data_IF_928111043161
#
_entry.id   IF_928111043161
#
_cell.length_a   1.000
_cell.length_b   1.000
_cell.length_c   1.000
_cell.angle_alpha   90.00
_cell.angle_beta   90.00
_cell.angle_gamma   90.00
#
_symmetry.space_group_name_H-M   'P 1'
#
loop_
_entity.id
_entity.type
_entity.pdbx_description
1 polymer ?
#
# COMPACT_ATOMS: atom_id res chain seq x y z
N UNK A 1 -18.34 13.01 -27.60
CA UNK A 1 -17.96 13.79 -25.85
C UNK A 1 -16.40 13.25 -25.62
N UNK A 2 -15.68 14.04 -25.98
CA UNK A 2 -13.94 14.06 -25.89
C UNK A 2 -13.85 13.61 -24.27
N UNK A 3 -12.98 13.00 -24.49
CA UNK A 3 -12.22 12.23 -23.14
C UNK A 3 -11.63 13.17 -22.00
N UNK A 4 -10.61 14.64 -22.56
CA UNK A 4 -10.23 15.44 -21.80
C UNK A 4 -10.91 16.65 -21.95
N UNK A 5 -10.60 17.52 -20.56
CA UNK A 5 -10.92 19.00 -21.17
C UNK A 5 -9.87 19.80 -21.80
N UNK A 6 -10.06 21.16 -21.77
CA UNK A 6 -9.37 21.50 -22.96
C UNK A 6 -7.57 21.97 -22.25
N UNK A 7 -7.14 21.50 -23.19
CA UNK A 7 -5.30 21.58 -22.53
C UNK A 7 -4.48 21.99 -23.80
N UNK A 8 -2.92 22.28 -23.28
CA UNK A 8 -2.14 22.86 -24.41
C UNK A 8 -0.88 21.62 -23.97
N UNK A 9 -0.63 20.92 -25.66
CA UNK A 9 0.07 19.44 -25.30
C UNK A 9 1.71 19.97 -25.99
N UNK A 10 2.63 19.56 -25.61
CA UNK A 10 3.77 20.17 -26.28
C UNK A 10 3.66 19.61 -27.73
N UNK A 11 4.44 20.45 -29.05
CA UNK A 11 4.70 19.94 -30.15
C UNK A 11 5.31 18.44 -30.92
N UNK A 12 6.17 18.04 -29.61
CA UNK A 12 6.64 16.78 -29.54
C UNK A 12 5.01 15.21 -29.62
N UNK A 13 4.31 15.94 -29.13
CA UNK A 13 2.98 14.37 -29.50
C UNK A 13 2.01 14.76 -30.23
N UNK A 14 2.60 14.14 -31.62
CA UNK A 14 1.06 14.62 -32.15
C UNK A 14 -0.18 13.95 -31.89
N UNK A 15 -0.99 15.20 -32.26
CA UNK A 15 -2.86 15.22 -31.47
C UNK A 15 -3.64 14.28 -32.50
N UNK A 16 -4.66 13.66 -32.06
CA UNK A 16 -5.35 12.76 -33.48
C UNK A 16 -6.65 12.67 -32.52
N UNK A 17 -7.79 12.88 -33.75
CA UNK A 17 -8.96 13.42 -33.38
C UNK A 17 -9.54 12.07 -34.56
N UNK A 18 -10.41 11.27 -33.12
CA UNK A 18 -10.79 10.32 -33.99
C UNK A 18 -12.24 10.51 -34.59
N UNK A 19 -12.63 9.94 -35.92
CA UNK A 19 -13.93 10.64 -36.81
C UNK A 19 -15.18 9.71 -35.67
N UNK A 20 -16.01 10.43 -35.52
CA UNK A 20 -16.49 10.10 -34.17
C UNK A 20 -18.29 8.86 -34.10
N UNK A 21 -18.34 8.86 -35.84
CA UNK A 21 -19.08 8.27 -36.73
C UNK A 21 -19.02 6.63 -37.30
N UNK A 22 -16.91 6.69 -36.79
CA UNK A 22 -16.45 5.37 -36.89
C UNK A 22 -15.95 5.00 -36.13
N UNK A 23 -15.31 5.82 -34.88
CA UNK A 23 -14.75 5.26 -33.47
C UNK A 23 -15.38 5.76 -32.26
N UNK A 24 -14.74 5.55 -31.16
CA UNK A 24 -15.19 5.90 -29.85
C UNK A 24 -13.88 5.88 -29.21
N UNK A 25 -13.72 7.13 -29.03
CA UNK A 25 -12.57 7.31 -28.42
C UNK A 25 -11.94 6.31 -27.03
N UNK A 26 -12.99 6.54 -26.49
CA UNK A 26 -12.78 5.49 -25.12
C UNK A 26 -12.67 4.10 -25.39
N UNK A 27 -12.82 3.94 -26.57
CA UNK A 27 -12.34 1.99 -27.12
C UNK A 27 -11.07 2.64 -27.51
N UNK A 28 -10.93 3.39 -28.57
CA UNK A 28 -9.62 3.48 -29.07
C UNK A 28 -8.01 3.86 -28.23
N UNK A 29 -8.20 4.54 -27.35
CA UNK A 29 -7.22 4.71 -26.35
C UNK A 29 -6.47 3.50 -25.60
N UNK A 30 -7.34 2.92 -24.86
CA UNK A 30 -7.13 1.15 -24.64
C UNK A 30 -6.39 0.64 -25.23
N UNK A 31 -6.87 0.46 -26.66
CA UNK A 31 -6.33 -0.41 -27.79
C UNK A 31 -4.93 0.01 -27.69
N UNK A 32 -4.97 1.05 -28.40
CA UNK A 32 -3.23 1.55 -28.79
C UNK A 32 -2.44 1.31 -27.36
N UNK A 33 -2.90 0.90 -26.51
CA UNK A 33 -2.06 0.61 -25.24
C UNK A 33 -1.97 -0.84 -25.18
N UNK A 34 -2.17 -1.93 -25.68
CA UNK A 34 -2.43 -3.14 -26.58
C UNK A 34 -1.14 -3.81 -26.34
N UNK A 35 -0.61 -4.88 -25.22
CA UNK A 35 0.78 -4.93 -25.81
C UNK A 35 1.10 -5.32 -27.13
N UNK A 36 -0.18 -6.05 -27.94
CA UNK A 36 0.00 -6.56 -29.66
C UNK A 36 0.53 -5.22 -30.26
N UNK A 37 -0.61 -3.84 -29.92
CA UNK A 37 0.11 -3.10 -30.30
C UNK A 37 1.24 -2.11 -30.22
N UNK A 38 1.93 -2.31 -29.02
CA UNK A 38 2.95 -1.86 -28.43
C UNK A 38 4.00 -2.77 -29.49
N UNK A 39 4.21 -4.21 -29.84
CA UNK A 39 4.51 -4.71 -30.51
C UNK A 39 4.67 -4.37 -31.71
N UNK A 40 3.47 -3.55 -32.12
CA UNK A 40 3.54 -3.37 -33.51
C UNK A 40 4.47 -1.99 -34.04
N UNK A 41 4.34 -1.24 -32.53
CA UNK A 41 5.07 0.05 -32.98
C UNK A 41 6.64 -0.21 -32.81
N UNK A 42 6.90 -1.13 -32.23
CA UNK A 42 8.37 -1.44 -32.32
C UNK A 42 9.34 -1.85 -33.27
N UNK A 43 8.41 -2.50 -34.08
CA UNK A 43 8.53 -2.92 -35.91
C UNK A 43 8.55 -1.37 -36.82
N UNK A 44 7.96 -0.61 -36.47
CA UNK A 44 7.90 0.70 -37.48
C UNK A 44 9.14 1.73 -36.88
N UNK A 45 9.38 1.76 -34.95
CA UNK A 45 10.18 2.24 -34.67
C UNK A 45 11.55 2.56 -35.51
N UNK A 46 11.96 3.91 -35.86
CA UNK A 46 13.25 4.12 -36.54
C UNK A 46 14.39 4.65 -35.20
N UNK A 47 15.48 4.39 -35.34
CA UNK A 47 16.34 5.48 -34.18
C UNK A 47 17.68 4.10 -33.61
N UNK A 48 18.85 4.57 -33.96
CA UNK A 48 20.13 4.01 -33.48
C UNK A 48 19.68 3.76 -31.23
N UNK A 49 19.60 4.79 -30.88
CA UNK A 49 19.10 4.75 -29.87
C UNK A 49 17.98 4.46 -28.96
N UNK A 50 17.70 3.59 -28.17
CA UNK A 50 16.49 3.25 -27.85
C UNK A 50 15.46 4.56 -26.90
N UNK A 51 16.11 5.57 -26.40
CA UNK A 51 15.42 7.13 -25.88
C UNK A 51 14.94 7.87 -26.81
N UNK A 52 15.77 7.69 -28.33
CA UNK A 52 15.27 8.35 -29.75
C UNK A 52 14.89 7.58 -30.40
N UNK A 53 14.01 6.35 -30.34
CA UNK A 53 13.28 5.92 -30.99
C UNK A 53 11.66 6.49 -31.55
N UNK A 54 11.80 6.52 -32.45
CA UNK A 54 10.54 7.28 -32.96
C UNK A 54 10.06 6.46 -34.37
N UNK A 55 8.23 6.92 -34.60
CA UNK A 55 7.45 6.15 -35.83
C UNK A 55 7.49 7.34 -36.39
N UNK A 56 7.04 7.21 -37.52
CA UNK A 56 6.85 8.01 -38.72
C UNK A 56 5.06 8.14 -38.40
N UNK A 57 4.72 9.61 -38.82
CA UNK A 57 3.06 9.60 -39.22
C UNK A 57 2.20 8.78 -39.77
N UNK A 58 3.03 8.51 -40.91
CA UNK A 58 2.29 7.23 -42.38
C UNK A 58 2.59 5.88 -41.79
N UNK A 59 3.61 5.09 -41.15
CA UNK A 59 3.68 3.85 -40.61
C UNK A 59 3.03 4.07 -39.50
N UNK A 60 2.72 5.04 -38.50
CA UNK A 60 2.09 4.80 -37.53
C UNK A 60 0.11 4.44 -37.78
N UNK A 61 -0.24 5.21 -38.95
CA UNK A 61 -1.49 5.37 -39.42
C UNK A 61 -1.75 3.90 -40.24
N UNK A 62 -0.37 3.18 -40.56
CA UNK A 62 -0.74 2.00 -41.43
C UNK A 62 -1.03 0.95 -40.29
N UNK A 63 -0.68 0.98 -39.43
CA UNK A 63 -0.78 0.06 -38.08
C UNK A 63 -2.32 -0.52 -38.01
N UNK A 64 -2.85 -2.28 -38.41
CA UNK A 64 -3.92 -2.16 -38.21
C UNK A 64 -4.59 -2.67 -36.98
N UNK A 65 -5.61 -2.08 -36.78
CA UNK A 65 -6.15 -2.30 -35.70
C UNK A 65 -7.88 -2.84 -35.60
N UNK A 66 -7.68 -3.43 -34.73
CA UNK A 66 -9.47 -4.23 -34.37
C UNK A 66 -10.57 -3.04 -34.40
N UNK A 67 -11.59 -3.06 -34.92
CA UNK A 67 -12.35 -1.66 -34.94
C UNK A 67 -13.65 -2.39 -35.37
N UNK A 68 -14.55 -2.89 -34.18
CA UNK A 68 -15.53 -3.85 -34.42
C UNK A 68 -16.78 -2.29 -34.60
N UNK A 69 -18.33 -2.87 -34.41
CA UNK A 69 -19.28 -1.97 -34.90
C UNK A 69 -19.11 -1.10 -33.98
N UNK A 70 -19.78 0.19 -33.99
CA UNK A 70 -19.43 1.53 -32.93
C UNK A 70 -20.43 1.23 -31.91
N UNK A 71 -22.07 0.82 -31.65
CA UNK A 71 -22.42 0.06 -30.74
C UNK A 71 -21.42 -0.73 -29.96
N UNK A 72 -20.54 -2.06 -30.12
CA UNK A 72 -19.97 -2.81 -29.71
C UNK A 72 -18.80 -2.08 -28.83
N UNK A 73 -18.15 -0.77 -30.08
CA UNK A 73 -17.27 -0.31 -29.52
C UNK A 73 -17.11 0.65 -28.23
N UNK A 74 -18.19 1.24 -28.11
CA UNK A 74 -19.40 1.58 -26.90
C UNK A 74 -19.68 0.73 -25.61
N UNK A 75 -20.12 -0.48 -26.35
CA UNK A 75 -20.36 -1.23 -25.35
C UNK A 75 -19.41 -1.98 -24.32
N UNK A 76 -18.23 -2.12 -25.11
CA UNK A 76 -16.43 -2.67 -24.52
C UNK A 76 -16.31 -1.29 -23.62
N UNK A 77 -16.24 0.12 -24.38
CA UNK A 77 -15.53 1.05 -23.36
C UNK A 77 -16.38 1.41 -21.81
N UNK A 78 -17.67 1.28 -22.17
CA UNK A 78 -18.48 1.28 -20.95
C UNK A 78 -17.86 -0.14 -19.91
N UNK A 79 -18.14 -0.92 -19.83
CA UNK A 79 -17.86 -2.63 -19.66
C UNK A 79 -16.45 -2.21 -18.62
N UNK A 80 -15.45 -1.90 -19.47
CA UNK A 80 -14.33 -1.27 -19.13
C UNK A 80 -13.91 -0.21 -18.25
N UNK A 81 -14.67 1.39 -18.57
CA UNK A 81 -14.75 2.07 -17.96
C UNK A 81 -15.31 1.89 -17.03
N UNK A 82 -16.45 1.06 -16.21
CA UNK A 82 -17.20 0.73 -14.99
C UNK A 82 -16.13 -0.11 -13.93
N UNK A 83 -15.41 -0.91 -14.57
CA UNK A 83 -14.77 -1.58 -13.41
C UNK A 83 -13.11 -0.92 -13.31
N UNK A 84 -12.94 -0.17 -13.81
CA UNK A 84 -12.05 1.11 -13.74
C UNK A 84 -12.56 1.94 -12.76
N UNK A 85 -13.76 2.50 -13.08
CA UNK A 85 -14.02 3.29 -11.97
C UNK A 85 -15.16 3.03 -10.49
N UNK A 86 -15.39 1.50 -10.24
CA UNK A 86 -15.24 0.85 -9.34
C UNK A 86 -13.95 0.67 -8.38
N UNK A 87 -12.77 0.33 -9.24
CA UNK A 87 -11.71 0.25 -8.47
C UNK A 87 -11.10 1.37 -8.58
N UNK A 88 -11.16 2.75 -8.62
CA UNK A 88 -10.88 4.04 -8.18
C UNK A 88 -12.06 4.33 -7.12
N UNK A 89 -13.34 4.30 -7.23
CA UNK A 89 -13.88 4.15 -5.43
C UNK A 89 -13.90 3.50 -4.53
N UNK A 90 -13.14 2.27 -4.71
CA UNK A 90 -12.39 1.64 -3.77
C UNK A 90 -11.00 1.89 -3.13
N UNK A 91 -10.19 2.45 -4.13
CA UNK A 91 -8.79 2.84 -3.92
C UNK A 91 -9.40 4.74 -2.73
N UNK A 92 -10.32 4.99 -3.19
CA UNK A 92 -10.53 6.72 -2.19
C UNK A 92 -11.10 5.94 -1.00
N UNK A 93 -11.69 4.92 -1.04
CA UNK A 93 -12.14 4.06 0.24
C UNK A 93 -11.17 3.79 1.26
N UNK A 94 -10.36 3.45 0.41
CA UNK A 94 -8.96 3.17 1.62
C UNK A 94 -7.81 4.20 1.77
N UNK A 95 -7.87 5.20 0.62
CA UNK A 95 -7.24 6.62 1.53
C UNK A 95 -8.15 6.77 2.67
N UNK A 96 -9.42 7.13 2.65
CA UNK A 96 -10.40 7.76 3.30
C UNK A 96 -10.07 6.76 4.70
N UNK A 97 -10.21 5.53 4.86
CA UNK A 97 -9.40 4.57 5.91
C UNK A 97 -8.77 4.59 6.58
N UNK A 98 -7.81 4.94 6.00
CA UNK A 98 -6.08 5.29 6.21
C UNK A 98 -5.92 6.44 6.92
N UNK A 99 -6.80 7.17 6.74
CA UNK A 99 -6.80 8.88 7.10
C UNK A 99 -7.82 8.41 9.06
N UNK A 100 -8.60 7.84 9.00
CA UNK A 100 -9.47 7.37 9.61
C UNK A 100 -8.53 6.43 10.93
N UNK A 101 -7.84 6.08 10.18
CA UNK A 101 -6.52 5.16 11.29
C UNK A 101 -6.20 5.90 11.96
N UNK A 102 -5.00 7.07 11.53
CA UNK A 102 -4.34 7.94 11.88
C UNK A 102 -5.24 9.00 12.80
N UNK A 103 -6.43 9.09 12.42
CA UNK A 103 -7.21 10.28 13.24
C UNK A 103 -7.55 8.99 14.65
N UNK A 104 -7.91 8.21 14.74
CA UNK A 104 -7.99 6.89 15.65
C UNK A 104 -7.03 7.12 16.85
N UNK A 105 -5.89 7.08 15.58
CA UNK A 105 -4.71 6.30 16.70
C UNK A 105 -4.36 7.37 17.73
N UNK A 106 -4.53 9.06 17.01
CA UNK A 106 -4.56 10.52 18.01
C UNK A 106 -5.48 9.78 18.71
N UNK A 107 -6.66 9.75 19.13
CA UNK A 107 -7.29 9.85 19.63
C UNK A 107 -7.61 8.55 21.15
N UNK A 108 -7.31 7.54 20.60
CA UNK A 108 -7.18 6.12 21.34
C UNK A 108 -6.05 6.15 22.42
N UNK A 109 -4.84 6.73 21.64
CA UNK A 109 -3.45 6.93 22.55
C UNK A 109 -3.43 8.36 23.22
N UNK A 110 -4.03 8.88 23.04
CA UNK A 110 -4.72 10.53 24.26
C UNK A 110 -5.40 10.29 25.25
N UNK A 111 -6.54 9.53 24.77
CA UNK A 111 -7.96 9.62 26.02
C UNK A 111 -8.11 8.09 26.08
N UNK A 112 -7.70 6.86 25.60
CA UNK A 112 -8.16 5.63 25.63
C UNK A 112 -9.47 5.21 24.78
N UNK A 113 -9.95 4.38 25.44
CA UNK A 113 -10.86 3.83 24.16
C UNK A 113 -12.45 4.10 24.74
N UNK A 114 -12.31 5.29 24.62
CA UNK A 114 -13.78 6.36 25.09
C UNK A 114 -13.97 6.29 24.00
N UNK A 115 -15.46 6.77 23.65
CA UNK A 115 -16.56 7.50 22.49
C UNK A 115 -15.82 8.77 21.88
N UNK A 116 -15.91 8.69 20.68
CA UNK A 116 -15.88 10.81 19.91
C UNK A 116 -16.62 11.35 20.42
N UNK A 117 -16.45 12.51 21.31
CA UNK A 117 -17.52 13.42 21.48
C UNK A 117 -17.68 13.65 22.96
N UNK A 118 -17.04 12.34 23.34
CA UNK A 118 -16.86 11.88 24.97
C UNK A 118 -15.06 11.93 25.87
N UNK A 119 -14.56 13.02 25.18
CA UNK A 119 -13.35 12.99 25.67
C UNK A 119 -13.00 14.25 26.89
N UNK A 120 -13.98 15.21 27.20
CA UNK A 120 -13.93 15.31 27.79
C UNK A 120 -14.36 14.80 29.49
N UNK A 121 -14.84 13.55 29.52
CA UNK A 121 -15.21 13.08 30.01
C UNK A 121 -13.84 12.36 31.06
N UNK A 122 -12.80 12.66 30.54
CA UNK A 122 -11.49 11.70 30.54
C UNK A 122 -10.87 12.24 31.25
N UNK A 123 -10.61 12.27 32.95
CA UNK A 123 -9.55 13.22 33.56
C UNK A 123 -8.32 13.24 32.96
N UNK A 124 -7.24 14.34 32.92
CA UNK A 124 -6.22 13.85 31.99
C UNK A 124 -5.55 14.67 33.20
N UNK A 125 -3.46 13.63 33.11
CA UNK A 125 -2.50 14.34 34.06
C UNK A 125 -1.53 14.57 33.37
N UNK A 126 -0.97 16.31 33.38
CA UNK A 126 0.11 16.19 32.39
C UNK A 126 1.41 15.73 33.29
N UNK A 127 2.36 14.80 31.91
CA UNK A 127 3.04 14.34 32.20
C UNK A 127 4.49 14.76 30.86
N UNK A 128 5.56 14.45 31.40
CA UNK A 128 6.88 14.40 30.27
C UNK A 128 6.20 13.74 28.91
N UNK A 129 5.82 13.00 28.50
CA UNK A 129 5.05 12.73 27.09
C UNK A 129 4.06 13.62 26.55
N UNK A 130 3.50 14.35 27.08
CA UNK A 130 2.26 15.56 27.26
C UNK A 130 0.78 14.93 27.56
N UNK A 131 -0.11 15.03 27.98
CA UNK A 131 -1.73 14.88 28.75
C UNK A 131 -1.78 13.07 28.51
N UNK A 132 -1.83 12.62 29.42
CA UNK A 132 -2.83 11.09 29.55
C UNK A 132 -3.73 11.19 30.40
N UNK A 133 -4.75 10.07 30.17
CA UNK A 133 -5.91 9.65 31.28
C UNK A 133 -4.92 9.28 32.14
N UNK A 134 -5.28 9.90 33.45
CA UNK A 134 -5.11 10.47 34.97
C UNK A 134 -4.64 9.09 35.97
N UNK A 135 -5.11 8.07 35.31
CA UNK A 135 -5.48 6.53 35.93
C UNK A 135 -4.34 5.41 34.75
N UNK A 136 -3.71 5.91 33.58
CA UNK A 136 -2.83 5.40 32.84
C UNK A 136 -1.27 5.59 33.66
N UNK A 137 -0.32 4.68 33.91
CA UNK A 137 1.04 4.82 34.45
C UNK A 137 2.12 5.23 33.12
N UNK A 138 3.20 6.10 33.33
CA UNK A 138 4.15 6.13 32.66
C UNK A 138 5.18 5.38 32.81
N UNK A 139 5.90 4.83 31.94
CA UNK A 139 6.76 3.62 31.82
C UNK A 139 8.16 4.10 30.88
N UNK A 140 9.43 3.28 31.14
CA UNK A 140 10.32 3.42 30.19
C UNK A 140 10.08 2.14 29.97
N UNK A 141 10.54 1.63 28.14
CA UNK A 141 10.99 0.17 27.51
C UNK A 141 11.61 -0.62 28.55
N UNK A 142 12.81 0.33 29.08
CA UNK A 142 14.02 -0.53 29.50
C UNK A 142 13.51 -0.93 31.28
N UNK A 143 12.46 -0.54 31.54
CA UNK A 143 11.87 -0.79 32.85
C UNK A 143 10.93 -2.25 32.86
N UNK A 144 10.33 -2.16 31.41
CA UNK A 144 9.39 -3.47 31.04
C UNK A 144 10.52 -4.64 30.52
N UNK A 145 11.53 -4.19 30.41
CA UNK A 145 12.62 -5.14 30.09
C UNK A 145 13.05 -5.97 31.45
N UNK A 146 13.53 -5.14 32.26
CA UNK A 146 14.23 -4.99 33.59
C UNK A 146 13.41 -6.29 34.34
N UNK A 147 11.95 -5.76 34.09
CA UNK A 147 10.90 -6.89 34.82
C UNK A 147 10.62 -7.85 34.25
N UNK A 148 11.73 -8.41 33.08
CA UNK A 148 11.25 -9.85 32.68
C UNK A 148 9.77 -9.92 31.66
N UNK A 149 8.82 -8.08 31.79
CA UNK A 149 7.70 -8.23 30.90
C UNK A 149 8.01 -8.09 29.52
N UNK A 150 9.26 -7.57 28.77
CA UNK A 150 9.39 -7.36 27.48
C UNK A 150 10.86 -7.82 27.01
N UNK A 151 11.42 -8.82 25.96
CA UNK A 151 12.43 -8.88 25.75
C UNK A 151 12.85 -8.66 24.27
N UNK A 152 13.87 -8.06 24.26
CA UNK A 152 14.60 -6.94 23.04
C UNK A 152 15.92 -7.38 22.41
N UNK A 153 16.13 -7.63 21.31
CA UNK A 153 17.72 -8.13 20.74
C UNK A 153 17.82 -7.53 18.95
N UNK A 154 18.72 -7.20 18.51
CA UNK A 154 19.07 -6.95 17.08
C UNK A 154 18.84 -7.90 16.98
N UNK A 155 18.57 -8.33 15.41
CA UNK A 155 18.95 -8.72 14.58
C UNK A 155 20.12 -9.26 14.40
N UNK A 156 20.23 -10.12 13.34
CA UNK A 156 22.33 -10.39 13.19
C UNK A 156 22.17 -9.52 10.95
N UNK A 157 23.99 -9.10 11.19
CA UNK A 157 24.03 -9.34 9.54
C UNK A 157 24.24 -10.44 9.15
N UNK A 158 24.07 -10.20 7.44
CA UNK A 158 23.79 -11.30 6.90
C UNK A 158 24.88 -10.85 5.54
N UNK A 159 25.79 -11.35 4.96
CA UNK A 159 26.40 -10.84 3.83
C UNK A 159 25.69 -11.22 2.46
N UNK A 160 26.00 -12.44 2.49
CA UNK A 160 25.45 -13.49 1.21
C UNK A 160 24.22 -13.72 1.88
N UNK A 161 23.09 -13.77 0.66
CA UNK A 161 21.70 -13.68 0.39
C UNK A 161 21.41 -14.09 -0.90
N UNK A 162 20.43 -15.06 -0.78
CA UNK A 162 20.21 -15.69 -2.24
C UNK A 162 18.99 -15.21 -2.69
N UNK A 163 19.06 -14.36 -3.73
CA UNK A 163 17.26 -14.08 -4.26
C UNK A 163 16.66 -15.15 -5.40
N UNK A 164 16.99 -16.29 -5.00
CA UNK A 164 16.29 -17.92 -5.40
C UNK A 164 15.70 -18.05 -3.64
N UNK A 165 14.10 -18.72 -3.65
CA UNK A 165 13.56 -19.00 -2.50
C UNK A 165 14.17 -19.96 -1.54
N UNK A 166 15.36 -20.35 -1.59
CA UNK A 166 16.16 -21.34 -1.26
C UNK A 166 16.55 -20.83 0.55
N UNK A 167 16.13 -21.22 1.46
CA UNK A 167 16.35 -20.68 2.87
C UNK A 167 14.84 -20.00 3.47
N UNK A 168 15.07 -19.08 4.42
CA UNK A 168 14.33 -18.45 5.36
C UNK A 168 14.54 -16.95 5.05
N UNK A 169 13.03 -16.10 5.13
CA UNK A 169 13.40 -15.28 4.84
C UNK A 169 13.72 -14.05 5.60
N UNK A 170 14.26 -13.20 5.55
CA UNK A 170 15.44 -12.28 6.29
C UNK A 170 15.06 -10.66 5.91
N UNK A 171 14.22 -10.58 7.00
CA UNK A 171 13.13 -9.33 6.99
C UNK A 171 14.42 -8.17 7.28
N UNK A 172 13.93 -6.87 6.62
CA UNK A 172 14.79 -5.87 6.76
C UNK A 172 14.61 -4.49 6.67
N UNK A 173 14.62 -3.56 6.51
CA UNK A 173 14.00 -2.22 6.92
C UNK A 173 13.35 -2.23 5.58
N UNK A 174 12.79 -2.33 5.13
CA UNK A 174 12.21 -1.93 3.62
C UNK A 174 10.93 -2.95 3.65
N UNK A 175 10.74 -4.03 4.55
CA UNK A 175 10.25 -4.65 4.55
C UNK A 175 8.60 -4.08 5.52
N UNK A 176 8.85 -3.28 6.42
CA UNK A 176 8.07 -2.75 7.15
C UNK A 176 7.56 -1.30 6.20
N UNK A 177 6.30 -1.65 5.79
CA UNK A 177 5.48 -0.28 5.54
C UNK A 177 5.06 0.73 6.12
N UNK A 178 5.35 1.86 5.13
CA UNK A 178 4.62 3.25 5.82
C UNK A 178 3.20 3.36 6.37
N UNK A 179 2.40 2.28 6.43
CA UNK A 179 1.26 2.11 7.25
C UNK A 179 1.69 0.87 8.78
N UNK A 180 2.86 0.43 8.84
CA UNK A 180 3.06 -0.68 10.12
C UNK A 180 2.52 -1.67 9.95
N UNK A 181 3.02 -2.24 8.80
CA UNK A 181 2.48 -3.93 8.71
C UNK A 181 4.44 -4.24 7.63
N UNK A 182 3.62 -6.06 7.85
CA UNK A 182 5.41 -6.51 6.67
C UNK A 182 4.74 -6.51 5.45
N UNK A 183 5.56 -6.36 4.67
CA UNK A 183 5.89 -6.66 3.09
C UNK A 183 6.61 -7.85 2.87
N UNK A 184 6.51 -8.49 2.25
CA UNK A 184 7.66 -9.41 1.15
C UNK A 184 7.96 -9.00 -0.30
N UNK A 185 7.19 -8.23 -0.65
CA UNK A 185 7.58 -7.81 -1.88
C UNK A 185 9.11 -7.65 -2.33
N UNK A 186 9.59 -7.62 -1.72
CA UNK A 186 10.93 -7.65 -2.18
C UNK A 186 12.29 -8.53 -0.84
N UNK A 187 11.54 -9.54 -0.53
CA UNK A 187 12.54 -10.07 1.00
C UNK A 187 13.00 -10.91 0.17
N UNK A 188 14.45 -10.94 1.07
CA UNK A 188 15.59 -12.30 0.57
C UNK A 188 15.32 -12.72 1.36
N UNK A 189 16.70 -13.89 1.09
CA UNK A 189 16.75 -15.19 2.05
C UNK A 189 17.63 -15.46 2.90
N UNK A 190 18.10 -16.49 3.69
CA UNK A 190 19.40 -16.52 3.76
C UNK A 190 18.96 -18.59 4.87
N UNK A 191 20.39 -18.32 4.83
CA UNK A 191 20.05 -20.11 5.32
C UNK A 191 19.49 -20.07 7.23
N UNK A 192 18.26 -21.38 6.63
CA UNK A 192 17.95 -21.41 8.08
C UNK A 192 18.59 -21.67 9.62
N UNK A 193 18.23 -20.53 10.27
CA UNK A 193 19.48 -20.57 11.53
C UNK A 193 18.70 -22.04 12.54
N UNK A 194 19.64 -22.26 13.32
CA UNK A 194 19.20 -23.40 14.39
C UNK A 194 17.88 -23.09 14.85
N UNK A 195 17.09 -24.39 15.56
CA UNK A 195 15.91 -24.15 16.31
C UNK A 195 16.00 -23.27 17.20
N UNK A 196 16.96 -23.21 17.85
CA UNK A 196 16.89 -22.24 19.19
C UNK A 196 17.37 -21.25 19.33
N UNK A 197 17.93 -20.68 17.94
CA UNK A 197 18.40 -19.18 17.52
C UNK A 197 17.36 -18.14 18.21
N UNK A 198 17.88 -17.23 18.94
CA UNK A 198 17.36 -16.20 19.49
C UNK A 198 16.91 -14.98 18.24
N UNK A 199 17.32 -15.36 16.69
CA UNK A 199 16.61 -14.40 15.98
C UNK A 199 15.41 -15.08 15.19
N UNK A 200 14.82 -16.20 15.37
CA UNK A 200 13.45 -16.71 15.11
C UNK A 200 12.51 -15.31 15.44
N UNK A 201 11.95 -15.13 14.36
CA UNK A 201 10.62 -14.22 14.76
C UNK A 201 9.82 -15.12 14.83
N UNK A 202 8.36 -15.09 15.83
CA UNK A 202 6.87 -15.25 15.61
C UNK A 202 5.98 -14.78 15.95
N UNK A 203 5.12 -15.14 15.34
CA UNK A 203 3.52 -14.39 15.55
C UNK A 203 3.45 -14.04 17.05
N UNK A 204 3.12 -12.60 17.05
CA UNK A 204 2.57 -11.25 18.41
C UNK A 204 4.20 -10.80 18.76
N UNK A 205 5.22 -11.38 17.60
CA UNK A 205 6.61 -10.34 17.50
C UNK A 205 6.43 -8.78 17.31
N UNK A 206 7.15 -7.84 17.87
CA UNK A 206 6.93 -6.87 17.18
C UNK A 206 8.37 -6.07 16.87
N UNK A 207 8.81 -5.55 15.68
CA UNK A 207 9.79 -5.46 14.93
C UNK A 207 9.93 -4.15 14.68
N UNK A 208 10.95 -3.58 15.39
CA UNK A 208 11.53 -2.18 14.93
C UNK A 208 12.24 -1.79 14.36
N UNK A 209 12.29 -0.89 13.12
CA UNK A 209 13.62 -0.61 12.15
C UNK A 209 14.26 0.32 13.20
N UNK A 210 15.22 0.00 13.28
CA UNK A 210 16.25 0.76 14.48
C UNK A 210 17.75 1.22 13.29
N UNK A 211 17.76 1.42 12.16
CA UNK A 211 18.83 1.67 11.16
C UNK A 211 17.84 1.78 9.96
N UNK A 212 18.19 3.23 9.47
CA UNK A 212 18.03 3.36 7.99
C UNK A 212 17.86 4.84 7.58
N UNK A 213 17.32 5.56 6.57
CA UNK A 213 17.11 7.18 6.78
C UNK A 213 16.48 7.56 7.47
N UNK A 214 17.03 8.79 7.75
CA UNK A 214 16.42 9.75 9.43
C UNK A 214 14.78 9.80 9.33
N UNK A 215 14.13 10.02 8.19
CA UNK A 215 12.47 9.66 7.58
C UNK A 215 11.85 8.55 8.35
N UNK A 216 12.92 7.25 8.21
CA UNK A 216 12.37 5.73 7.80
C UNK A 216 12.88 5.07 8.89
N UNK A 217 13.55 5.64 9.88
CA UNK A 217 14.28 5.19 11.09
C UNK A 217 12.89 5.33 12.56
N UNK A 218 12.66 3.98 12.99
CA UNK A 218 11.73 4.23 13.70
C UNK A 218 9.89 3.54 13.20
N UNK A 219 10.11 3.10 12.08
CA UNK A 219 9.38 2.29 11.40
C UNK A 219 8.91 1.07 12.15
N UNK A 220 7.88 0.65 12.68
CA UNK A 220 7.51 -0.13 13.31
C UNK A 220 6.28 -1.24 12.86
N UNK A 221 6.37 -2.59 13.06
CA UNK A 221 5.36 -3.50 12.62
C UNK A 221 4.79 -4.56 13.52
N UNK A 222 3.95 -5.03 13.65
CA UNK A 222 3.42 -5.88 14.54
C UNK A 222 3.54 -7.27 13.22
N UNK A 223 3.90 -8.29 14.14
CA UNK A 223 4.43 -9.05 13.47
C UNK A 223 3.09 -11.02 13.28
N UNK A 224 2.91 -10.98 12.01
CA UNK A 224 1.24 -12.29 12.61
C UNK A 224 1.35 -13.14 11.25
N UNK A 225 2.73 -13.43 10.62
CA UNK A 225 2.51 -14.44 9.77
C UNK A 225 3.22 -16.05 10.56
N UNK A 226 2.69 -17.08 9.86
CA UNK A 226 3.30 -18.18 10.08
C UNK A 226 4.45 -18.49 8.82
N UNK A 227 5.49 -19.21 9.47
CA UNK A 227 6.53 -19.85 8.83
C UNK A 227 7.99 -19.65 10.01
N UNK A 228 8.70 -19.59 9.52
CA UNK A 228 10.17 -19.64 9.60
C UNK A 228 10.99 -17.80 9.43
N UNK A 229 10.95 -17.08 10.29
CA UNK A 229 11.61 -16.10 9.73
C UNK A 229 12.68 -15.38 10.84
N UNK A 230 13.43 -14.41 10.28
CA UNK A 230 14.39 -13.96 10.96
C UNK A 230 14.60 -12.28 10.50
N UNK A 231 15.23 -11.26 11.52
CA UNK A 231 15.68 -10.07 10.84
C UNK A 231 16.83 -9.68 11.04
N UNK A 232 17.50 -8.36 9.96
CA UNK A 232 18.69 -8.01 10.30
C UNK A 232 19.02 -7.32 11.34
N UNK A 233 20.12 -7.14 11.27
CA UNK A 233 21.05 -6.09 12.14
C UNK A 233 20.47 -4.76 12.36
N UNK A 234 19.82 -4.55 11.09
CA UNK A 234 19.20 -2.67 11.17
C UNK A 234 17.86 -3.00 11.39
N UNK A 235 17.36 -4.45 12.30
CA UNK A 235 16.11 -4.26 12.77
C UNK A 235 16.14 -5.12 14.30
N UNK A 236 15.11 -4.43 15.23
CA UNK A 236 15.31 -5.05 16.53
C UNK A 236 13.68 -5.41 16.87
N UNK A 237 14.47 -7.02 17.24
CA UNK A 237 12.90 -7.75 17.91
C UNK A 237 12.55 -6.93 19.19
N UNK A 238 11.30 -7.18 19.49
CA UNK A 238 10.92 -6.89 20.54
C UNK A 238 9.71 -7.94 21.06
N UNK A 239 9.65 -9.09 22.19
CA UNK A 239 9.43 -9.81 22.69
C UNK A 239 8.27 -9.52 23.46
N UNK A 240 7.11 -9.53 24.12
CA UNK A 240 6.02 -9.94 24.63
C UNK A 240 6.42 -11.26 25.40
N UNK A 241 7.16 -11.03 26.75
CA UNK A 241 7.10 -12.28 27.85
C UNK A 241 6.06 -12.61 28.71
N UNK A 242 5.29 -11.65 29.26
CA UNK A 242 3.91 -11.39 30.03
C UNK A 242 2.90 -10.84 29.51
N UNK A 243 1.89 -11.02 30.23
CA UNK A 243 0.23 -10.97 30.39
C UNK A 243 0.09 -9.20 30.21
N UNK A 244 1.16 -8.64 30.74
CA UNK A 244 0.94 -7.27 31.27
C UNK A 244 0.87 -6.06 29.68
N UNK A 245 1.13 -6.48 28.54
CA UNK A 245 1.66 -5.73 27.76
C UNK A 245 0.88 -6.55 26.57
N UNK A 246 -0.17 -5.65 25.96
CA UNK A 246 -0.47 -5.80 24.19
C UNK A 246 0.47 -6.02 23.35
N UNK A 247 0.78 -7.03 22.51
CA UNK A 247 2.18 -6.52 21.74
C UNK A 247 1.42 -5.99 20.36
N UNK A 248 0.22 -6.43 20.02
CA UNK A 248 -0.22 -5.10 18.68
C UNK A 248 -0.79 -3.22 19.13
N UNK A 249 -1.32 -3.55 20.44
CA UNK A 249 -0.91 -1.76 21.14
C UNK A 249 0.30 -1.14 20.85
N UNK A 250 1.65 -2.10 22.07
CA UNK A 250 2.75 -1.59 21.88
C UNK A 250 3.25 -1.13 20.10
N UNK A 251 2.92 -1.92 19.32
CA UNK A 251 3.45 -2.45 17.96
C UNK A 251 2.73 -0.92 17.64
N UNK A 252 1.54 -0.37 17.57
CA UNK A 252 0.86 0.64 16.86
C UNK A 252 1.08 2.32 17.96
N UNK A 253 1.16 1.87 18.55
CA UNK A 253 1.75 3.05 19.91
C UNK A 253 3.03 3.67 19.21
N UNK A 254 4.28 2.62 18.92
CA UNK A 254 5.67 2.56 18.75
C UNK A 254 5.32 3.51 17.12
N UNK A 255 4.37 2.95 16.42
CA UNK A 255 4.23 3.14 14.92
C UNK A 255 3.73 5.02 15.04
N UNK A 256 2.97 4.95 16.25
CA UNK A 256 2.66 6.41 15.76
C UNK A 256 3.77 7.79 16.47
N UNK A 257 4.57 6.81 17.67
CA UNK A 257 5.92 7.24 17.95
C UNK A 257 6.28 8.02 16.76
N UNK A 258 6.63 7.00 15.93
CA UNK A 258 7.37 6.79 14.73
C UNK A 258 6.77 8.52 13.76
N UNK A 259 5.38 8.45 13.52
CA UNK A 259 4.76 9.39 12.88
C UNK A 259 4.47 10.70 13.06
N UNK A 260 4.45 10.63 14.63
CA UNK A 260 4.92 11.95 15.08
C UNK A 260 6.39 12.46 14.82
N UNK A 261 7.22 11.62 14.79
CA UNK A 261 8.80 11.89 14.33
C UNK A 261 9.51 12.35 15.86
N UNK A 262 9.12 11.55 16.69
CA UNK A 262 9.86 11.08 18.18
C UNK A 262 11.63 10.30 17.79
N UNK A 263 11.45 9.61 16.72
CA UNK A 263 12.25 8.69 16.21
C UNK A 263 13.36 9.35 15.73
N UNK A 264 12.72 10.12 15.09
CA UNK A 264 13.67 11.33 14.37
C UNK A 264 14.56 11.75 15.08
N UNK A 265 13.68 12.45 16.12
CA UNK A 265 14.51 13.49 16.54
C UNK A 265 15.28 12.84 18.12
N UNK A 266 15.48 11.54 18.07
CA UNK A 266 15.96 10.38 18.76
C UNK A 266 17.12 9.78 18.43
N UNK A 267 17.04 9.83 17.33
CA UNK A 267 18.37 9.01 16.30
C UNK A 267 19.68 9.29 16.73
N UNK A 268 20.33 8.74 15.82
CA UNK A 268 21.92 9.49 16.07
C UNK A 268 22.07 9.35 14.45
N UNK A 269 22.32 10.71 13.82
CA UNK A 269 22.71 10.58 12.15
C UNK A 269 24.07 10.73 11.98
N UNK A 270 24.17 9.87 10.61
CA UNK A 270 25.30 9.02 10.38
C UNK A 270 25.55 9.27 8.83
N UNK A 271 26.83 9.45 8.00
CA UNK A 271 26.81 9.45 6.24
C UNK A 271 25.55 8.75 6.18
N UNK A 272 24.40 9.40 5.35
CA UNK A 272 23.41 8.81 4.34
C UNK A 272 22.10 7.50 5.70
N UNK A 273 22.58 7.72 6.66
CA UNK A 273 21.98 6.79 7.90
C UNK A 273 21.84 7.14 9.08
N UNK A 274 20.83 6.63 9.75
CA UNK A 274 20.04 7.52 11.21
C UNK A 274 19.87 5.83 11.69
N UNK A 275 20.19 5.90 13.03
CA UNK A 275 20.00 4.69 13.78
C UNK A 275 19.50 5.48 15.36
N UNK A 276 18.83 4.20 16.00
CA UNK A 276 18.12 4.08 17.12
C UNK A 276 18.76 3.13 17.62
N UNK A 277 19.81 3.53 18.49
CA UNK A 277 20.99 2.15 19.41
C UNK A 277 19.17 1.46 20.49
N UNK A 278 19.48 0.23 20.68
CA UNK A 278 18.97 -0.44 21.39
C UNK A 278 18.88 0.12 22.73
N UNK A 279 20.08 0.73 23.25
CA UNK A 279 20.10 1.91 24.50
C UNK A 279 19.17 2.63 24.71
N UNK A 280 19.11 3.18 23.37
CA UNK A 280 18.17 4.77 22.90
C UNK A 280 16.95 3.91 23.09
N UNK A 281 16.36 2.81 22.25
CA UNK A 281 14.77 2.86 22.27
C UNK A 281 14.20 1.97 23.64
N UNK A 282 14.87 1.19 24.83
CA UNK A 282 14.78 1.35 25.94
C UNK A 282 14.49 2.74 26.90
N UNK A 283 14.98 3.58 26.28
CA UNK A 283 14.93 5.12 26.97
C UNK A 283 13.93 5.82 26.72
N UNK A 284 12.72 4.87 25.78
CA UNK A 284 11.67 5.71 25.58
C UNK A 284 10.26 5.19 26.01
N UNK A 285 9.83 6.54 26.58
CA UNK A 285 8.71 6.57 27.50
C UNK A 285 7.79 6.54 26.85
N UNK A 286 6.58 5.54 27.37
CA UNK A 286 5.16 5.17 26.73
C UNK A 286 4.10 5.36 28.02
N UNK A 287 2.89 5.51 27.66
CA UNK A 287 1.33 5.47 28.71
C UNK A 287 1.67 3.82 28.22
N UNK A 288 1.32 3.63 29.69
CA UNK A 288 0.69 2.06 29.70
C UNK A 288 -0.26 2.00 30.58
N UNK A 289 -1.16 1.76 29.77
CA UNK A 289 -3.09 1.83 29.92
C UNK A 289 -3.29 0.16 30.66
N UNK A 290 -4.38 0.30 31.82
CA UNK A 290 -4.77 -1.01 32.13
C UNK A 290 -4.75 -1.94 30.62
N UNK A 291 -4.39 -3.46 31.02
CA UNK A 291 -4.85 -4.21 29.97
C UNK A 291 -5.81 -4.37 29.05
N UNK A 292 -6.80 -4.40 29.82
CA UNK A 292 -8.20 -4.23 29.54
C UNK A 292 -8.23 -2.88 28.46
N UNK A 293 -7.83 -2.07 28.51
CA UNK A 293 -7.76 -0.95 27.50
C UNK A 293 -6.85 -1.24 26.27
N UNK A 294 -5.39 -1.54 26.69
CA UNK A 294 -5.02 -1.81 25.54
C UNK A 294 -5.49 -2.99 24.12
N UNK A 295 -6.05 -3.89 25.31
CA UNK A 295 -6.58 -4.75 24.35
C UNK A 295 -8.08 -4.42 23.70
N UNK A 296 -8.98 -3.42 24.19
CA UNK A 296 -9.89 -2.59 23.68
C UNK A 296 -9.82 -1.59 22.38
N UNK A 297 -8.21 -1.05 22.69
CA UNK A 297 -7.76 0.19 21.60
C UNK A 297 -6.96 -0.81 20.35
N UNK A 298 -6.56 -2.38 21.03
CA UNK A 298 -6.55 -3.00 19.85
C UNK A 298 -7.28 -3.42 19.15
N UNK A 299 -8.22 -3.71 19.38
CA UNK A 299 -9.57 -4.25 18.73
C UNK A 299 -9.60 -3.44 17.98
N UNK A 300 -10.46 -2.11 18.21
CA UNK A 300 -10.50 -0.79 17.33
C UNK A 300 -9.88 -0.68 16.15
N UNK A 301 -8.07 -0.56 16.28
CA UNK A 301 -6.84 -0.28 15.47
C UNK A 301 -7.35 -2.02 14.38
N UNK A 302 -7.15 -2.72 15.34
CA UNK A 302 -7.46 -3.95 14.04
C UNK A 302 -8.42 -4.32 13.41
N UNK A 303 -9.83 -3.96 13.92
CA UNK A 303 -10.92 -3.50 13.10
C UNK A 303 -10.74 -3.17 11.75
N UNK A 304 -10.31 -1.73 12.15
CA UNK A 304 -9.65 -0.61 10.80
C UNK A 304 -8.81 -1.44 9.79
N UNK A 305 -7.74 -1.91 10.30
CA UNK A 305 -6.70 -2.59 9.49
C UNK A 305 -7.77 -4.20 8.51
N UNK A 306 -8.59 -4.89 8.95
CA UNK A 306 -9.02 -5.44 8.83
C UNK A 306 -9.46 -5.01 7.29
N UNK A 307 -10.57 -4.17 7.71
CA UNK A 307 -11.29 -3.43 6.33
C UNK A 307 -10.36 -2.79 5.17
N UNK A 308 -9.27 -2.42 5.80
CA UNK A 308 -8.03 -1.64 4.82
C UNK A 308 -7.58 -2.88 3.93
N UNK A 309 -7.40 -4.08 4.47
CA UNK A 309 -6.91 -5.04 4.04
C UNK A 309 -7.51 -5.73 3.16
N UNK A 310 -9.50 -5.75 2.96
CA UNK A 310 -10.57 -6.28 2.38
C UNK A 310 -10.61 -5.42 1.48
N UNK A 311 -10.45 -4.40 1.50
CA UNK A 311 -10.21 -3.32 0.12
C UNK A 311 -9.44 -2.62 -0.67
N UNK A 312 -8.30 -3.28 -0.21
CA UNK A 312 -6.72 -4.01 -0.99
C UNK A 312 -7.29 -4.83 -1.43
N UNK A 313 -7.84 -5.98 -1.05
CA UNK A 313 -8.05 -7.27 -1.72
C UNK A 313 -8.89 -7.16 -2.78
N UNK A 314 -10.36 -6.52 -2.30
CA UNK A 314 -11.13 -6.17 -3.81
C UNK A 314 -10.30 -5.38 -4.94
N UNK A 315 -9.98 -4.31 -4.79
CA UNK A 315 -8.90 -3.03 -5.42
C UNK A 315 -8.11 -3.98 -6.25
N UNK A 316 -7.58 -5.37 -5.88
CA UNK A 316 -6.62 -6.28 -6.72
C UNK A 316 -7.05 -6.83 -7.13
N UNK A 317 -8.49 -7.38 -7.02
CA UNK A 317 -9.39 -8.42 -7.80
C UNK A 317 -9.96 -7.69 -8.81
N UNK A 318 -10.85 -6.19 -8.76
CA UNK A 318 -10.39 -5.26 -10.20
C UNK A 318 -9.89 -5.18 -10.95
N UNK A 319 -8.57 -4.73 -10.29
CA UNK A 319 -7.51 -4.94 -11.14
C UNK A 319 -6.61 -6.21 -11.78
N UNK A 320 -6.96 -7.40 -11.69
CA UNK A 320 -6.70 -8.35 -12.19
C UNK A 320 -8.32 -8.25 -13.60
N UNK A 321 -9.39 -8.75 -13.03
CA UNK A 321 -10.51 -8.44 -13.70
C UNK A 321 -10.20 -7.90 -15.21
N UNK A 322 -10.27 -5.73 -15.04
CA UNK A 322 -10.03 -5.33 -16.01
C UNK A 322 -9.12 -5.57 -16.62
N UNK A 323 -7.67 -6.24 -16.35
CA UNK A 323 -6.71 -6.80 -17.72
C UNK A 323 -7.37 -7.99 -18.14
N UNK A 324 -8.07 -9.46 -17.45
CA UNK A 324 -8.46 -9.81 -18.20
C UNK A 324 -9.67 -9.85 -19.42
N UNK A 325 -10.73 -8.55 -18.74
CA UNK A 325 -11.43 -8.29 -19.84
C UNK A 325 -11.01 -7.09 -20.85
N UNK A 326 -9.68 -6.64 -20.82
CA UNK A 326 -9.19 -5.68 -21.68
C UNK A 326 -8.89 -6.68 -22.84
N UNK A 327 -7.85 -7.76 -22.68
CA UNK A 327 -7.59 -9.14 -22.88
C UNK A 327 -8.76 -9.42 -24.19
N UNK A 328 -10.21 -10.18 -23.27
CA UNK A 328 -10.77 -10.53 -23.79
C UNK A 328 -11.63 -9.73 -25.00
N UNK A 329 -12.15 -8.44 -24.74
CA UNK A 329 -12.69 -7.84 -25.01
C UNK A 329 -11.93 -6.90 -26.30
N UNK A 330 -10.68 -6.67 -25.96
CA UNK A 330 -10.04 -5.69 -26.90
C UNK A 330 -9.33 -6.47 -28.23
N UNK A 331 -9.61 -8.42 -28.12
CA UNK A 331 -8.91 -8.79 -29.17
C UNK A 331 -10.08 -9.84 -30.08
N UNK A 332 -11.34 -9.66 -29.44
CA UNK A 332 -12.57 -10.09 -29.51
C UNK A 332 -12.65 -11.68 -29.55
N UNK A 333 -11.90 -12.39 -28.78
CA UNK A 333 -12.22 -13.63 -27.78
C UNK A 333 -13.65 -13.84 -27.35
N UNK A 334 -13.78 -12.38 -26.57
CA UNK A 334 -15.39 -12.59 -26.16
C UNK A 334 -15.99 -11.34 -26.66
N UNK A 335 -16.68 -11.09 -27.42
CA UNK A 335 -18.17 -10.17 -27.94
C UNK A 335 -19.04 -10.14 -26.56
N UNK A 336 -19.20 -8.90 -27.08
CA UNK A 336 -20.12 -7.85 -26.29
C UNK A 336 -21.93 -8.03 -26.99
N UNK A 337 -22.64 -8.71 -26.39
CA UNK A 337 -23.85 -8.54 -27.02
C UNK A 337 -24.32 -7.26 -26.47
N UNK A 338 -24.58 -6.65 -27.68
CA UNK A 338 -25.35 -5.17 -27.99
C UNK A 338 -27.15 -5.49 -28.32
N UNK A 339 -27.69 -5.58 -27.46
CA UNK A 339 -29.44 -5.33 -28.03
C UNK A 339 -29.27 -4.24 -29.06
N UNK A 340 -29.96 -4.81 -30.32
CA UNK A 340 -30.79 -3.86 -31.18
C UNK A 340 -32.00 -3.56 -30.27
N UNK A 341 -32.05 -1.91 -29.82
CA UNK A 341 -32.64 -1.68 -29.94
C UNK A 341 -32.96 -0.40 -31.35
N UNK A 342 -34.16 -0.87 -32.24
CA UNK A 342 -34.96 -0.44 -33.39
C UNK A 342 -35.38 1.08 -32.84
N UNK A 343 -34.89 2.10 -33.74
CA UNK A 343 -35.92 2.93 -34.19
C UNK A 343 -35.30 3.55 -35.46
N UNK A 344 -35.93 3.09 -36.37
CA UNK A 344 -36.43 3.98 -37.73
C UNK A 344 -36.04 4.84 -38.22
N UNK A 345 -35.53 5.01 -39.45
CA UNK A 345 -35.92 5.77 -40.43
C UNK A 345 -36.66 6.54 -40.52
N UNK A 346 -37.26 7.81 -40.09
CA UNK A 346 -38.30 8.46 -40.68
C UNK A 346 -37.64 9.11 -42.24
N UNK A 347 -37.97 8.14 -43.24
CA UNK A 347 -37.77 9.27 -44.16
C UNK A 347 -39.09 9.94 -44.63
N UNK A 348 -39.22 11.20 -44.33
CA UNK A 348 -40.59 12.34 -45.26
C UNK A 348 -40.37 11.29 -47.00
N UNK A 349 -41.47 10.63 -47.29
CA UNK A 349 -41.74 10.39 -48.22
C UNK A 349 -41.98 11.38 -49.30
N UNK A 350 -41.45 11.96 -50.32
CA UNK A 350 -41.83 12.50 -51.03
C UNK A 350 -43.14 12.00 -51.96
N UNK A 351 -44.35 13.13 -52.29
CA UNK A 351 -45.50 13.26 -52.88
C UNK A 351 -46.51 14.04 -52.46
N UNK A 352 -47.12 15.33 -53.27
CA UNK A 352 -46.80 15.48 -54.77
C UNK A 352 -46.66 16.86 -55.12
#
# INVERSE_FOLDING_TARGET
>A
MNKYEAGLVSPVYPVWEVKPDKAYAWFIDPLLRMPNTISAYNRFASGAVNRRRAIRKNDFLSIPIPLPPLLEQRAIAHVLRTVQEAKQATERVIAALRDLKKSLMRHLFTYGPVSIGEQHTVPLQETEIGPIPAHWRVVRLGELVAKGILWMKNGFPQGKHNRTASGVPHLRPFNITDTGDITLSQVKYVPPPPEDSPYRVFPGDVIFNNTNSEELVGKTAYFDRNGTFVISNHMTLIRVLSGEVNPYWLSKYLHWLWSKGVFRNLCRRHVNQASVSLERLKQVTLPLPPLPEQRAIAHVLRTVDRRIAAEEAYARALGDLFKSLLQELMTGRRRVKVAAEEVTQSSPGGSS
#
